data_IF_436172722449
#
_entry.id   IF_436172722449
#
_cell.length_a   1.000
_cell.length_b   1.000
_cell.length_c   1.000
_cell.angle_alpha   90.00
_cell.angle_beta   90.00
_cell.angle_gamma   90.00
#
_symmetry.space_group_name_H-M   'P 1'
#
loop_
_entity.id
_entity.type
_entity.pdbx_description
1 polymer ?
#
# COMPACT_ATOMS: atom_id res chain seq x y z
N UNK A 1 -2.94 -10.28 24.36
CA UNK A 1 -1.85 -9.20 24.42
C UNK A 1 -1.96 -8.09 23.71
N UNK A 2 -2.14 -6.84 24.30
CA UNK A 2 -3.16 -5.70 24.04
C UNK A 2 -1.87 -5.23 23.07
N UNK A 3 -2.19 -4.66 22.07
CA UNK A 3 -1.42 -3.73 21.01
C UNK A 3 -1.43 -2.80 21.73
N UNK A 4 -0.01 -1.78 21.72
CA UNK A 4 0.52 -0.79 22.21
C UNK A 4 -0.78 0.57 21.95
N UNK A 5 -0.49 1.63 22.09
CA UNK A 5 -1.32 2.96 21.59
C UNK A 5 -0.80 2.69 20.22
N UNK A 6 -1.80 3.13 19.42
CA UNK A 6 -1.74 3.59 18.11
C UNK A 6 -1.45 4.47 17.84
N UNK A 7 -0.57 5.08 17.02
CA UNK A 7 -0.30 6.63 16.60
C UNK A 7 0.28 6.84 15.02
N UNK A 8 -0.62 8.10 14.25
CA UNK A 8 0.74 7.70 13.36
C UNK A 8 2.03 8.41 13.35
N UNK A 9 2.96 7.96 12.47
CA UNK A 9 3.95 8.42 12.44
C UNK A 9 4.52 8.62 10.83
N UNK A 10 5.59 8.86 10.86
CA UNK A 10 6.26 8.93 9.57
C UNK A 10 7.48 7.74 9.48
N UNK A 11 8.23 7.78 8.42
CA UNK A 11 8.81 6.38 7.96
C UNK A 11 9.91 7.32 7.32
N UNK A 12 10.89 8.13 7.51
CA UNK A 12 11.70 8.79 6.97
C UNK A 12 12.47 8.30 5.38
N UNK A 13 12.32 7.31 5.04
CA UNK A 13 12.89 6.28 3.75
C UNK A 13 11.55 6.46 3.59
N UNK A 14 9.88 6.12 3.46
CA UNK A 14 8.65 6.34 2.79
C UNK A 14 8.86 7.59 2.35
N UNK A 15 9.19 8.84 3.24
CA UNK A 15 8.55 10.01 3.11
C UNK A 15 9.91 10.51 1.80
N UNK A 16 11.32 10.02 2.17
CA UNK A 16 11.93 10.23 0.56
C UNK A 16 11.75 9.15 -0.44
N UNK A 17 10.88 8.53 -0.54
CA UNK A 17 10.41 7.88 -1.97
C UNK A 17 8.90 8.99 -2.37
N UNK A 18 8.34 9.17 -1.29
CA UNK A 18 7.06 10.17 -2.42
C UNK A 18 7.38 11.51 -2.00
N UNK A 19 8.64 12.08 -1.66
CA UNK A 19 9.28 12.95 -1.95
C UNK A 19 9.88 13.39 -3.02
N UNK A 20 10.45 11.98 -3.75
CA UNK A 20 11.23 11.87 -4.76
C UNK A 20 10.22 12.31 -6.08
N UNK A 21 8.47 10.75 -6.00
CA UNK A 21 7.46 11.42 -6.95
C UNK A 21 7.16 12.88 -6.90
N UNK A 22 7.01 13.45 -5.62
CA UNK A 22 6.90 14.80 -5.77
C UNK A 22 7.66 15.65 -7.11
N UNK A 23 9.12 15.33 -6.78
CA UNK A 23 9.91 15.56 -7.66
C UNK A 23 9.53 15.63 -8.85
N UNK A 24 9.09 14.48 -9.28
CA UNK A 24 8.46 14.34 -10.59
C UNK A 24 7.08 15.74 -11.01
N UNK A 25 6.59 16.63 -10.69
CA UNK A 25 5.49 17.21 -10.73
C UNK A 25 4.27 16.54 -11.09
N UNK A 26 4.04 15.57 -10.04
CA UNK A 26 2.74 14.51 -9.79
C UNK A 26 1.78 15.33 -9.61
N UNK A 27 1.11 15.76 -9.98
CA UNK A 27 0.06 16.61 -9.99
C UNK A 27 -1.20 15.70 -9.07
N UNK A 28 -1.10 16.08 -7.77
CA UNK A 28 -1.89 15.28 -6.52
C UNK A 28 -3.36 15.08 -7.20
N UNK A 29 -3.84 14.06 -7.82
CA UNK A 29 -5.29 13.99 -8.33
C UNK A 29 -5.76 13.39 -7.44
N UNK A 30 -5.87 14.05 -6.61
CA UNK A 30 -6.85 14.08 -5.32
C UNK A 30 -7.61 15.09 -5.17
N UNK A 31 -9.14 14.83 -6.07
CA UNK A 31 -10.34 16.17 -5.55
C UNK A 31 -10.88 16.97 -4.08
N UNK A 32 -10.23 15.59 -2.80
CA UNK A 32 -10.21 15.91 -1.67
C UNK A 32 -9.32 16.13 -0.84
N UNK A 33 -7.91 16.58 -2.02
CA UNK A 33 -7.07 17.27 -1.02
C UNK A 33 -7.34 19.15 -1.06
N UNK A 34 -7.26 19.45 -0.02
CA UNK A 34 -7.08 20.89 0.21
C UNK A 34 -6.14 21.22 -0.27
N UNK A 35 -6.29 22.47 -1.05
CA UNK A 35 -5.93 23.45 -2.05
C UNK A 35 -4.55 23.99 -1.05
N UNK A 36 -4.97 24.14 0.13
CA UNK A 36 -3.10 24.55 0.93
C UNK A 36 -2.37 23.54 1.27
N UNK A 37 -2.93 22.64 0.75
CA UNK A 37 -1.93 21.46 1.41
C UNK A 37 -0.90 21.35 0.22
N UNK A 38 -2.05 21.40 -0.67
CA UNK A 38 -1.39 20.77 -2.35
C UNK A 38 -0.53 22.41 -2.77
N UNK A 39 -0.44 23.53 -2.63
CA UNK A 39 0.43 24.50 -2.51
C UNK A 39 1.62 24.37 -1.47
N UNK A 40 1.63 24.21 -0.69
CA UNK A 40 2.48 23.95 0.44
C UNK A 40 3.07 22.49 0.03
N UNK A 41 3.07 21.58 -0.54
CA UNK A 41 3.80 20.62 -1.03
C UNK A 41 4.70 20.64 -2.34
N UNK A 42 3.80 21.82 -3.09
CA UNK A 42 4.51 22.14 -4.45
C UNK A 42 6.07 22.92 -3.69
N UNK A 43 5.61 23.48 -2.73
CA UNK A 43 6.69 24.52 -2.02
C UNK A 43 8.17 24.30 -1.91
N UNK A 44 7.46 22.72 -1.55
CA UNK A 44 9.01 21.59 -1.66
C UNK A 44 9.66 21.03 -3.16
N UNK A 45 9.11 21.73 -4.03
CA UNK A 45 9.77 20.77 -5.31
C UNK A 45 10.91 21.78 -5.20
N UNK A 46 12.12 21.11 -5.91
CA UNK A 46 13.23 21.53 -6.27
C UNK A 46 13.52 21.70 -7.10
N UNK A 47 13.48 23.71 -7.64
CA UNK A 47 13.67 24.62 -8.65
C UNK A 47 15.04 24.17 -9.33
N UNK A 48 16.10 23.56 -8.65
CA UNK A 48 17.43 24.26 -8.67
C UNK A 48 18.15 22.92 -9.57
N UNK A 49 17.78 21.93 -9.78
CA UNK A 49 18.19 21.03 -10.25
C UNK A 49 18.66 21.06 -11.86
N UNK A 50 19.58 20.63 -12.14
CA UNK A 50 20.01 20.35 -13.78
C UNK A 50 19.53 18.95 -13.88
N UNK A 51 19.13 18.32 -13.31
CA UNK A 51 18.64 16.99 -13.36
C UNK A 51 17.09 16.75 -13.18
N UNK A 52 16.24 17.97 -13.11
CA UNK A 52 15.15 17.50 -13.18
C UNK A 52 14.59 16.93 -14.35
N UNK A 53 15.45 17.05 -15.36
CA UNK A 53 14.79 16.61 -16.80
C UNK A 53 14.55 14.94 -16.77
N UNK A 54 15.50 14.23 -15.62
CA UNK A 54 15.03 12.92 -14.99
C UNK A 54 13.93 12.82 -14.49
N UNK A 55 13.28 13.52 -13.50
CA UNK A 55 11.76 13.61 -12.95
C UNK A 55 10.78 13.90 -14.01
N UNK A 56 10.89 14.79 -14.77
CA UNK A 56 9.95 15.39 -16.05
C UNK A 56 9.86 13.88 -16.72
N UNK A 57 10.77 12.86 -17.48
CA UNK A 57 10.81 12.04 -18.44
C UNK A 57 9.80 10.97 -17.66
N UNK A 58 10.42 10.66 -16.26
CA UNK A 58 9.24 9.93 -15.35
C UNK A 58 7.99 9.84 -15.47
N UNK A 59 7.36 11.68 -15.46
CA UNK A 59 6.42 11.76 -15.29
C UNK A 59 5.58 12.01 -16.99
N UNK A 60 5.95 12.29 -17.52
CA UNK A 60 5.90 11.91 -19.02
C UNK A 60 5.64 10.30 -19.50
N UNK A 61 6.36 9.66 -18.85
CA UNK A 61 6.37 8.05 -19.20
C UNK A 61 5.57 7.17 -18.53
N UNK A 62 5.13 8.00 -17.42
CA UNK A 62 4.49 6.74 -16.33
C UNK A 62 2.94 7.07 -15.70
N UNK A 63 2.79 8.71 -15.84
CA UNK A 63 1.53 9.20 -15.97
C UNK A 63 0.51 8.64 -16.74
N UNK A 64 0.87 8.46 -18.26
CA UNK A 64 -0.36 8.14 -19.07
C UNK A 64 -0.86 6.76 -18.93
N UNK A 65 0.43 6.02 -18.45
CA UNK A 65 0.11 4.66 -18.01
C UNK A 65 -0.76 4.45 -16.85
N UNK A 66 -0.76 5.19 -15.69
CA UNK A 66 -1.35 4.87 -14.37
C UNK A 66 -1.76 6.39 -13.87
N UNK A 67 -3.10 7.02 -13.73
CA UNK A 67 -2.99 8.13 -13.88
C UNK A 67 -3.26 8.47 -11.98
N UNK A 68 -2.80 6.94 -11.39
CA UNK A 68 -2.73 7.11 -9.80
C UNK A 68 -1.64 7.16 -9.04
N UNK A 69 -0.49 6.47 -9.96
CA UNK A 69 0.69 6.72 -9.74
C UNK A 69 0.77 5.15 -8.19
N UNK A 70 -0.05 3.87 -8.35
CA UNK A 70 -0.64 3.52 -8.11
C UNK A 70 0.45 2.59 -7.25
N UNK A 71 1.79 2.16 -8.21
CA UNK A 71 2.82 1.56 -7.75
C UNK A 71 3.40 1.98 -6.85
N UNK A 72 3.59 3.25 -6.19
CA UNK A 72 4.43 3.27 -5.26
C UNK A 72 4.54 2.64 -3.95
N UNK A 73 3.62 1.50 -3.72
CA UNK A 73 3.99 0.72 -2.87
C UNK A 73 5.28 -0.12 -3.28
N UNK A 74 5.84 -0.50 -4.33
CA UNK A 74 6.90 -1.18 -5.03
C UNK A 74 7.77 -0.46 -4.60
N UNK A 75 8.00 1.01 -4.45
CA UNK A 75 8.92 1.88 -4.14
C UNK A 75 8.81 2.34 -2.36
N UNK A 76 7.78 2.00 -1.74
CA UNK A 76 7.60 1.69 -0.75
C UNK A 76 8.48 0.48 0.16
N UNK A 77 8.46 -0.57 -0.67
CA UNK A 77 9.54 -1.31 -0.06
C UNK A 77 11.16 -1.08 -0.19
N UNK A 78 11.79 0.10 -0.84
CA UNK A 78 13.14 0.59 -0.78
C UNK A 78 13.13 0.94 0.99
N UNK A 79 12.16 1.27 1.41
CA UNK A 79 12.09 1.58 3.13
C UNK A 79 13.36 0.47 3.17
N UNK A 80 12.97 -0.58 3.49
CA UNK A 80 13.75 -2.03 4.20
C UNK A 80 15.34 -2.05 3.50
N UNK A 81 15.70 -1.00 2.75
CA UNK A 81 17.24 -1.45 1.53
C UNK A 81 17.58 0.50 2.15
N UNK A 82 17.60 1.39 2.24
CA UNK A 82 17.75 2.68 2.14
C UNK A 82 18.33 3.23 3.74
N UNK A 83 19.84 2.80 3.68
CA UNK A 83 20.61 3.80 4.46
C UNK A 83 20.23 5.70 4.79
N UNK A 84 19.16 6.11 5.50
CA UNK A 84 19.47 7.12 5.50
C UNK A 84 20.77 8.13 5.92
N UNK A 85 21.32 7.45 6.87
CA UNK A 85 22.68 8.55 7.39
C UNK A 85 23.97 8.34 6.24
N UNK A 86 23.68 7.13 5.61
CA UNK A 86 25.08 6.93 4.41
C UNK A 86 24.14 7.34 2.74
N UNK A 87 22.82 8.09 2.51
CA UNK A 87 22.44 8.36 1.66
C UNK A 87 22.83 7.05 1.12
N UNK A 88 22.53 5.96 0.92
CA UNK A 88 22.35 5.20 0.06
C UNK A 88 21.57 4.17 0.70
N UNK A 89 21.55 2.99 -0.81
CA UNK A 89 21.01 1.70 -0.94
C UNK A 89 21.86 0.92 -0.16
N UNK A 90 21.39 0.39 1.08
CA UNK A 90 22.47 -0.85 1.38
C UNK A 90 22.23 -2.12 0.57
N UNK A 91 21.41 -2.68 -0.12
CA UNK A 91 21.53 -3.92 -1.36
C UNK A 91 20.45 -3.47 -2.02
N UNK A 92 20.73 -2.94 -2.79
CA UNK A 92 19.89 -2.40 -4.51
C UNK A 92 19.53 -3.74 -4.97
N UNK A 93 20.13 -4.45 -4.99
CA UNK A 93 20.25 -6.08 -5.86
C UNK A 93 19.02 -6.74 -4.93
N UNK A 94 19.05 -6.68 -3.51
CA UNK A 94 17.79 -7.40 -2.94
C UNK A 94 16.83 -6.34 -3.11
N UNK A 95 16.85 -5.01 -2.81
CA UNK A 95 15.69 -4.64 -2.82
C UNK A 95 14.90 -4.65 -4.41
N UNK A 96 16.11 -4.96 -5.48
CA UNK A 96 15.14 -5.11 -7.01
C UNK A 96 14.41 -6.39 -7.30
N UNK A 97 15.11 -7.71 -6.40
CA UNK A 97 14.94 -9.09 -6.39
C UNK A 97 13.96 -8.93 -5.60
N UNK A 98 13.32 -8.33 -4.58
CA UNK A 98 11.98 -8.64 -4.00
C UNK A 98 10.83 -7.89 -4.69
N UNK A 99 11.22 -7.15 -5.53
CA UNK A 99 10.20 -6.11 -6.12
C UNK A 99 9.84 -7.55 -7.59
N UNK A 100 10.87 -8.10 -8.11
CA UNK A 100 10.69 -8.96 -8.98
C UNK A 100 9.56 -10.53 -8.61
N UNK A 101 9.99 -10.33 -7.23
CA UNK A 101 9.57 -11.73 -6.41
C UNK A 101 8.50 -11.53 -6.38
N UNK A 102 7.61 -10.36 -5.87
CA UNK A 102 6.54 -9.93 -5.50
C UNK A 102 5.05 -9.88 -7.25
N UNK A 103 5.73 -9.77 -7.87
CA UNK A 103 5.32 -9.17 -8.88
C UNK A 103 4.86 -10.64 -9.94
N UNK A 104 3.74 -10.21 -10.49
CA UNK A 104 3.63 -10.98 -12.03
C UNK A 104 4.50 -10.90 -13.18
N UNK A 105 5.12 -11.63 -13.80
CA UNK A 105 5.61 -11.28 -14.87
C UNK A 105 5.19 -10.43 -15.58
N UNK A 106 3.70 -10.50 -15.80
CA UNK A 106 3.17 -9.98 -17.26
C UNK A 106 3.00 -8.35 -16.45
N UNK A 107 2.80 -7.94 -15.17
CA UNK A 107 2.51 -6.86 -14.70
C UNK A 107 4.17 -5.95 -14.81
N UNK A 108 5.18 -6.46 -15.21
CA UNK A 108 6.26 -6.00 -15.35
C UNK A 108 6.60 -6.09 -16.72
N UNK A 109 6.03 -6.99 -17.57
CA UNK A 109 6.14 -6.88 -19.17
C UNK A 109 5.19 -5.08 -19.49
N UNK A 110 4.20 -5.27 -18.93
CA UNK A 110 2.69 -4.63 -19.14
C UNK A 110 3.43 -2.87 -18.71
N UNK A 111 4.55 -2.75 -18.27
CA UNK A 111 5.05 -1.67 -17.39
C UNK A 111 6.75 -1.26 -17.49
N UNK A 112 7.05 -1.48 -18.57
CA UNK A 112 8.46 -1.44 -18.45
C UNK A 112 9.15 -0.16 -18.30
N UNK A 113 8.25 0.60 -18.28
CA UNK A 113 8.79 2.17 -18.42
C UNK A 113 9.11 2.38 -17.08
N UNK A 114 7.37 1.68 -15.87
CA UNK A 114 7.85 2.10 -14.97
C UNK A 114 9.17 1.00 -13.91
N UNK A 115 9.39 0.24 -14.62
CA UNK A 115 10.49 -0.97 -14.18
C UNK A 115 11.97 -0.06 -14.52
N UNK A 116 11.73 0.37 -15.03
CA UNK A 116 13.15 1.18 -15.56
C UNK A 116 13.26 2.35 -15.18
N UNK A 117 12.06 3.09 -14.70
CA UNK A 117 12.34 4.07 -13.62
C UNK A 117 12.56 3.10 -11.55
N UNK A 118 12.08 2.24 -11.58
CA UNK A 118 12.60 1.64 -10.47
C UNK A 118 13.76 1.42 -10.54
N UNK A 119 14.56 0.86 -11.22
CA UNK A 119 16.71 0.87 -11.47
C UNK A 119 16.88 2.20 -11.63
N UNK A 120 16.55 2.90 -11.92
CA UNK A 120 16.95 4.20 -12.16
C UNK A 120 16.58 5.15 -10.67
N UNK A 121 15.62 4.63 -9.80
CA UNK A 121 15.19 5.23 -8.44
C UNK A 121 16.55 5.43 -7.58
N UNK A 122 17.52 4.29 -7.07
CA UNK A 122 18.76 5.35 -6.46
C UNK A 122 19.24 6.69 -6.93
N UNK A 123 19.31 6.80 -8.00
CA UNK A 123 20.13 8.26 -8.68
C UNK A 123 18.83 9.34 -7.69
N UNK A 124 17.43 9.02 -8.06
CA UNK A 124 16.68 10.04 -7.71
C UNK A 124 16.70 10.31 -6.45
N UNK A 125 16.60 9.00 -5.20
CA UNK A 125 16.89 9.12 -4.31
C UNK A 125 17.98 9.72 -3.66
N UNK A 126 19.30 9.74 -3.78
CA UNK A 126 20.41 10.33 -3.77
C UNK A 126 20.26 12.10 -3.95
N UNK A 127 19.29 12.30 -5.03
CA UNK A 127 19.02 13.57 -5.14
C UNK A 127 18.22 14.46 -4.18
N UNK A 128 17.51 13.35 -4.13
CA UNK A 128 16.22 13.95 -3.00
C UNK A 128 17.24 14.42 -1.54
N UNK A 129 17.32 12.74 -1.20
CA UNK A 129 18.41 12.87 0.35
C UNK A 129 19.48 13.99 0.80
N UNK A 130 19.90 14.59 -0.65
CA UNK A 130 21.15 15.27 -0.49
C UNK A 130 20.58 17.08 -0.51
N UNK A 131 18.89 17.16 -0.58
CA UNK A 131 18.24 18.42 -1.11
C UNK A 131 18.37 18.89 0.49
N UNK A 132 18.62 20.32 0.57
CA UNK A 132 17.63 20.97 1.51
C UNK A 132 15.91 20.61 1.49
N UNK A 133 15.65 20.94 0.36
CA UNK A 133 14.41 21.20 0.60
C UNK A 133 13.48 19.77 1.07
N UNK A 134 14.35 18.50 1.09
CA UNK A 134 13.65 17.47 1.79
C UNK A 134 14.11 17.58 3.19
N UNK A 135 15.51 18.23 3.97
CA UNK A 135 14.98 18.49 4.98
C UNK A 135 14.07 19.26 5.33
N UNK A 136 13.29 20.30 4.91
CA UNK A 136 12.17 21.67 5.05
C UNK A 136 10.94 20.17 5.29
N UNK A 137 11.16 19.89 4.55
CA UNK A 137 9.85 18.80 3.95
C UNK A 137 9.75 17.75 5.55
N UNK A 138 10.68 17.19 6.08
CA UNK A 138 10.65 16.49 6.89
C UNK A 138 10.23 16.70 8.03
N UNK A 139 10.66 17.87 8.31
CA UNK A 139 10.64 19.27 9.71
C UNK A 139 9.01 19.33 9.22
N UNK A 140 8.07 19.61 8.30
CA UNK A 140 6.73 19.97 8.47
C UNK A 140 5.83 19.03 8.53
N UNK A 141 6.52 17.79 7.71
CA UNK A 141 5.53 16.45 7.49
C UNK A 141 5.65 16.06 9.04
N UNK A 142 6.43 16.12 10.16
CA UNK A 142 6.52 15.97 11.69
C UNK A 142 5.05 17.00 12.51
N UNK A 143 5.59 17.99 12.09
CA UNK A 143 4.60 18.98 12.55
C UNK A 143 2.92 18.62 12.11
N UNK A 144 2.95 18.08 10.91
CA UNK A 144 1.55 17.77 10.21
C UNK A 144 1.28 16.36 10.78
N UNK A 145 1.93 15.13 10.87
CA UNK A 145 1.74 14.40 11.86
C UNK A 145 1.09 14.00 13.37
N UNK A 146 1.54 15.22 14.26
CA UNK A 146 1.21 16.01 15.12
C UNK A 146 -0.22 16.40 15.09
N UNK A 147 -0.55 17.45 14.42
CA UNK A 147 -1.85 17.69 14.09
C UNK A 147 -2.84 16.20 13.67
N UNK A 148 -1.89 15.27 12.45
CA UNK A 148 -3.32 13.87 12.31
C UNK A 148 -3.34 13.34 13.93
N UNK A 149 -2.24 12.97 14.67
CA UNK A 149 -2.82 12.34 15.39
C UNK A 149 -3.83 12.76 16.39
N UNK A 150 -3.94 14.20 16.37
CA UNK A 150 -4.75 15.43 17.39
C UNK A 150 -6.27 15.14 17.04
N UNK A 151 -6.19 15.13 15.13
CA UNK A 151 -7.22 14.64 14.38
C UNK A 151 -7.81 13.66 14.60
N UNK A 152 -7.35 12.31 14.66
CA UNK A 152 -7.78 11.10 14.08
C UNK A 152 -7.45 10.38 15.55
N UNK A 153 -7.56 10.93 16.97
CA UNK A 153 -7.21 10.22 18.10
C UNK A 153 -8.17 9.05 18.48
N UNK A 154 -9.84 9.11 17.97
CA UNK A 154 -10.18 8.48 18.63
C UNK A 154 -10.70 7.46 17.46
N UNK A 155 -10.44 7.88 16.20
CA UNK A 155 -10.29 6.69 15.09
C UNK A 155 -9.43 5.64 15.51
N UNK A 156 -8.06 6.05 15.81
CA UNK A 156 -7.08 4.74 16.23
C UNK A 156 -6.98 4.39 17.11
N UNK A 157 -8.10 4.74 18.59
CA UNK A 157 -8.85 3.62 19.65
C UNK A 157 -9.26 2.88 19.01
N UNK A 158 -9.93 2.99 17.88
CA UNK A 158 -11.26 2.46 17.55
C UNK A 158 -10.45 1.61 16.51
N UNK A 159 -9.73 1.02 15.89
CA UNK A 159 -9.01 0.88 15.07
C UNK A 159 -7.90 -0.08 15.75
N UNK A 160 -6.98 0.63 16.48
CA UNK A 160 -6.54 -0.72 17.55
C UNK A 160 -7.38 -1.86 18.06
N UNK A 161 -8.58 -1.51 18.87
CA UNK A 161 -9.42 -2.10 19.82
C UNK A 161 -9.77 -3.38 18.53
N UNK A 162 -10.32 -2.86 17.09
CA UNK A 162 -10.27 -4.20 16.14
C UNK A 162 -9.70 -5.13 15.66
N UNK A 163 -8.32 -4.02 15.85
CA UNK A 163 -6.98 -5.14 15.28
C UNK A 163 -6.63 -5.96 16.03
N UNK A 164 -6.60 -5.83 17.77
CA UNK A 164 -6.42 -6.51 18.87
C UNK A 164 -7.33 -7.33 18.70
N UNK A 165 -9.16 -7.64 18.35
CA UNK A 165 -9.89 -8.62 18.28
C UNK A 165 -9.36 -9.61 17.13
N UNK A 166 -9.43 -8.87 15.72
CA UNK A 166 -8.69 -9.40 14.88
C UNK A 166 -7.67 -10.57 15.00
N UNK A 167 -6.68 -9.98 15.98
CA UNK A 167 -5.77 -10.37 16.16
C UNK A 167 -5.30 -12.02 17.39
N UNK A 168 -6.44 -12.04 17.87
CA UNK A 168 -6.90 -12.82 19.29
C UNK A 168 -7.88 -13.86 18.35
N UNK A 169 -8.78 -13.60 17.65
CA UNK A 169 -9.64 -14.05 16.51
C UNK A 169 -9.03 -15.11 15.75
N UNK A 170 -8.34 -14.52 14.73
CA UNK A 170 -7.57 -14.95 13.53
C UNK A 170 -6.40 -15.67 13.65
N UNK A 171 -5.85 -15.47 15.06
CA UNK A 171 -4.43 -16.06 15.34
C UNK A 171 -3.26 -15.24 14.96
N UNK A 172 -3.33 -14.37 14.68
CA UNK A 172 -2.41 -13.13 13.36
C UNK A 172 -1.14 -13.36 14.62
N UNK A 173 0.09 -13.61 13.30
CA UNK A 173 1.38 -13.66 14.14
C UNK A 173 1.75 -12.08 14.95
N UNK A 174 1.00 -11.29 14.16
CA UNK A 174 1.97 -10.21 14.28
C UNK A 174 1.70 -8.99 15.14
N UNK A 175 2.66 -8.69 15.79
CA UNK A 175 3.36 -7.87 17.08
C UNK A 175 3.16 -6.40 17.13
N UNK A 176 3.63 -5.73 16.39
CA UNK A 176 3.38 -4.10 16.41
C UNK A 176 2.58 -3.94 15.16
N UNK A 177 1.84 -2.65 15.01
CA UNK A 177 1.29 -2.25 13.77
C UNK A 177 1.68 -0.44 13.92
N UNK A 178 2.31 -0.17 12.93
CA UNK A 178 2.91 1.00 12.46
C UNK A 178 1.65 2.16 11.53
N UNK A 179 1.29 2.74 11.91
CA UNK A 179 0.09 3.71 10.83
C UNK A 179 0.91 4.35 10.21
N UNK A 180 1.39 4.63 9.03
CA UNK A 180 1.70 5.59 8.01
C UNK A 180 1.35 6.45 7.58
N UNK A 181 0.91 7.90 7.57
CA UNK A 181 0.55 8.58 6.99
C UNK A 181 1.70 9.60 6.09
N UNK A 182 1.27 9.79 4.87
CA UNK A 182 2.09 10.29 4.10
C UNK A 182 1.44 11.81 3.17
N UNK A 183 1.78 12.71 3.36
CA UNK A 183 0.55 14.08 2.50
C UNK A 183 0.76 13.93 1.23
N UNK A 184 2.04 13.69 0.58
CA UNK A 184 1.99 13.22 -0.99
C UNK A 184 1.57 12.18 -1.20
N UNK A 185 1.20 11.07 -0.73
CA UNK A 185 0.66 9.55 -1.09
C UNK A 185 -1.17 10.08 -1.19
N UNK A 186 -1.13 9.20 -2.24
CA UNK A 186 -2.97 9.45 -2.89
C UNK A 186 -3.69 8.77 -1.60
N UNK A 187 -5.18 9.89 -1.70
CA UNK A 187 -5.81 9.70 -0.15
C UNK A 187 -6.63 8.38 -0.60
N UNK A 188 -6.72 7.80 -1.78
CA UNK A 188 -7.25 6.45 -2.11
C UNK A 188 -6.62 5.01 -1.98
N UNK A 189 -5.33 5.50 -2.39
CA UNK A 189 -3.98 4.49 -1.96
C UNK A 189 -3.74 3.89 -0.55
N UNK A 190 -4.04 2.64 -0.20
CA UNK A 190 -3.72 2.02 0.89
C UNK A 190 -2.67 0.87 0.45
N UNK A 191 -1.81 1.05 1.38
CA UNK A 191 -1.04 -0.43 1.11
C UNK A 191 -0.41 -0.69 2.21
N UNK A 192 0.08 -1.97 2.55
CA UNK A 192 0.68 -2.49 3.56
C UNK A 192 2.08 -3.13 3.44
N UNK A 193 3.09 -3.18 4.32
CA UNK A 193 4.18 -4.05 4.56
C UNK A 193 4.50 -4.74 5.63
N UNK A 194 4.92 -5.94 5.49
CA UNK A 194 5.05 -7.15 6.49
C UNK A 194 6.52 -7.04 6.62
N UNK A 195 6.93 -7.08 7.81
CA UNK A 195 8.14 -7.18 8.24
C UNK A 195 8.51 -7.77 9.55
N UNK A 196 8.79 -8.63 9.96
CA UNK A 196 9.49 -9.44 11.18
C UNK A 196 8.18 -9.60 12.15
N UNK A 197 6.76 -9.69 11.80
CA UNK A 197 5.33 -10.05 12.05
C UNK A 197 5.27 -8.62 12.56
N UNK A 198 5.83 -7.41 11.97
CA UNK A 198 5.16 -5.99 12.00
C UNK A 198 4.45 -5.41 10.83
N UNK A 199 3.61 -4.48 10.76
CA UNK A 199 2.69 -4.46 10.17
C UNK A 199 2.86 -3.02 10.14
N UNK A 200 3.03 -2.77 8.85
CA UNK A 200 3.18 -1.14 8.66
C UNK A 200 2.53 -0.90 7.38
N UNK A 201 0.98 0.37 7.99
CA UNK A 201 0.05 0.63 6.80
C UNK A 201 0.98 1.67 6.59
N UNK A 202 0.33 1.94 5.36
CA UNK A 202 0.69 3.50 4.95
C UNK A 202 -0.70 3.88 3.38
N UNK A 203 -1.00 5.18 3.60
CA UNK A 203 -1.46 5.63 2.89
C UNK A 203 -1.71 7.14 3.08
N UNK A 204 -2.66 7.99 2.01
CA UNK A 204 -2.42 9.11 1.85
C UNK A 204 -3.67 10.03 3.04
N UNK A 205 -4.34 9.35 3.63
CA UNK A 205 -5.15 9.25 5.01
C UNK A 205 -5.59 8.54 5.58
N UNK A 206 -5.99 8.73 6.84
CA UNK A 206 -6.66 7.63 7.85
C UNK A 206 -7.70 7.59 7.25
N UNK A 207 -8.40 6.36 7.31
CA UNK A 207 -9.76 5.64 6.96
C UNK A 207 -9.63 4.23 7.67
N UNK A 208 -10.81 3.89 8.91
CA UNK A 208 -10.90 3.07 9.72
C UNK A 208 -10.84 1.39 8.47
N UNK A 209 -11.73 1.49 7.72
CA UNK A 209 -11.87 0.49 6.90
C UNK A 209 -10.68 0.02 5.89
N UNK A 210 -9.75 0.62 5.46
CA UNK A 210 -8.80 0.92 4.72
C UNK A 210 -7.82 -0.02 5.38
N UNK A 211 -7.32 0.45 6.73
CA UNK A 211 -6.62 -0.07 7.98
C UNK A 211 -6.87 -1.97 7.90
N UNK A 212 -8.49 -1.68 8.36
CA UNK A 212 -8.60 -3.17 8.83
C UNK A 212 -8.25 -4.09 6.98
N UNK A 213 -9.21 -3.63 5.80
CA UNK A 213 -8.57 -4.24 4.58
C UNK A 213 -7.44 -5.06 4.33
N UNK A 214 -6.15 -3.61 4.87
CA UNK A 214 -4.96 -4.06 4.53
C UNK A 214 -4.30 -4.83 5.79
N UNK A 215 -4.71 -5.16 6.77
CA UNK A 215 -4.62 -5.87 8.16
C UNK A 215 -5.54 -7.49 7.54
N UNK A 216 -6.08 -7.20 7.03
CA UNK A 216 -7.02 -8.89 6.85
C UNK A 216 -5.64 -9.59 5.68
N UNK A 217 -5.59 -8.92 4.40
CA UNK A 217 -4.81 -9.76 3.67
C UNK A 217 -3.92 -10.55 4.05
N UNK A 218 -3.49 -10.27 4.91
CA UNK A 218 -2.21 -10.85 5.59
C UNK A 218 -2.98 -12.71 6.22
N UNK A 219 -3.92 -12.19 6.52
CA UNK A 219 -4.78 -13.32 7.12
C UNK A 219 -5.44 -14.56 6.53
N UNK A 220 -6.10 -13.64 5.54
CA UNK A 220 -6.70 -14.52 3.75
C UNK A 220 -5.64 -15.01 3.59
N UNK A 221 -4.61 -13.88 2.52
CA UNK A 221 -3.45 -14.84 1.88
C UNK A 221 -3.23 -16.10 1.70
N UNK A 222 -2.89 -16.56 3.33
CA UNK A 222 -2.29 -17.76 3.57
C UNK A 222 -3.52 -18.96 3.18
N UNK A 223 -4.40 -18.73 3.22
CA UNK A 223 -5.98 -19.12 2.83
C UNK A 223 -6.24 -19.19 1.38
N UNK A 224 -5.77 -18.74 1.02
CA UNK A 224 -6.14 -18.49 -0.47
C UNK A 224 -5.41 -19.27 -1.05
N UNK A 225 -3.91 -19.47 -0.90
CA UNK A 225 -2.93 -20.35 -1.05
C UNK A 225 -2.80 -21.53 -0.97
N UNK A 226 -3.32 -22.19 -0.39
CA UNK A 226 -3.31 -23.44 0.50
C UNK A 226 -4.62 -23.99 -0.11
N UNK A 227 -5.70 -23.29 -0.33
CA UNK A 227 -6.90 -23.83 -0.73
C UNK A 227 -6.89 -23.21 -2.51
N UNK A 228 -5.92 -23.26 -3.19
CA UNK A 228 -5.89 -22.73 -4.17
C UNK A 228 -6.89 -23.56 -5.23
N UNK A 229 -6.65 -24.75 -5.54
CA UNK A 229 -7.16 -26.08 -6.23
C UNK A 229 -9.06 -25.84 -6.24
N UNK A 230 -9.37 -25.57 -5.07
CA UNK A 230 -10.58 -25.57 -4.74
C UNK A 230 -11.15 -24.22 -5.36
N UNK A 231 -10.53 -23.19 -5.31
CA UNK A 231 -11.09 -21.65 -5.66
C UNK A 231 -10.59 -21.42 -7.57
N UNK A 232 -9.59 -22.68 -7.81
CA UNK A 232 -9.81 -22.47 -9.08
C UNK A 232 -11.15 -23.32 -9.83
N UNK A 233 -11.17 -24.07 -9.25
CA UNK A 233 -12.63 -24.65 -9.71
C UNK A 233 -13.93 -24.17 -9.70
N UNK A 234 -13.83 -23.21 -8.96
CA UNK A 234 -15.09 -22.10 -8.62
C UNK A 234 -15.26 -21.09 -10.50
N UNK A 235 -16.59 -20.79 -10.14
CA UNK A 235 -17.30 -19.99 -11.18
C UNK A 235 -17.15 -18.46 -11.03
N UNK A 236 -16.79 -17.96 -11.02
CA UNK A 236 -16.26 -16.08 -10.68
C UNK A 236 -16.97 -15.47 -11.16
N UNK A 237 -18.10 -15.76 -12.27
CA UNK A 237 -18.59 -14.72 -13.66
C UNK A 237 -19.48 -13.81 -13.02
N UNK A 238 -19.93 -13.77 -11.58
CA UNK A 238 -20.67 -13.48 -10.74
C UNK A 238 -19.92 -12.33 -9.37
N UNK A 239 -19.07 -12.41 -9.69
CA UNK A 239 -18.48 -11.83 -8.63
C UNK A 239 -18.28 -10.39 -8.91
N UNK A 240 -19.08 -9.99 -7.54
CA UNK A 240 -19.46 -8.29 -7.91
C UNK A 240 -17.71 -7.54 -7.42
N UNK A 241 -16.68 -7.64 -7.99
CA UNK A 241 -15.23 -7.44 -7.76
C UNK A 241 -15.23 -6.66 -9.64
N UNK A 242 -14.43 -5.27 -9.54
CA UNK A 242 -13.72 -5.12 -11.07
C UNK A 242 -12.70 -6.32 -11.59
N UNK A 243 -12.74 -7.21 -11.89
CA UNK A 243 -11.91 -8.21 -12.17
C UNK A 243 -10.91 -7.95 -13.61
N UNK A 244 -11.40 -6.40 -14.51
CA UNK A 244 -10.44 -6.32 -15.22
C UNK A 244 -9.14 -5.51 -14.66
N UNK A 245 -9.24 -5.12 -12.88
CA UNK A 245 -7.77 -5.02 -12.26
C UNK A 245 -7.50 -5.76 -12.40
N UNK A 246 -7.67 -7.24 -11.87
CA UNK A 246 -6.87 -8.29 -12.33
C UNK A 246 -6.46 -8.83 -13.06
N UNK A 247 -6.47 -8.58 -14.27
CA UNK A 247 -6.13 -8.13 -15.49
C UNK A 247 -6.08 -9.50 -16.61
N UNK A 248 -5.52 -10.98 -15.73
CA UNK A 248 -5.84 -11.97 -16.90
C UNK A 248 -6.16 -12.99 -16.44
N UNK A 249 -7.47 -13.95 -16.94
CA UNK A 249 -8.24 -14.58 -16.93
C UNK A 249 -6.97 -16.39 -16.21
N UNK A 250 -5.95 -15.79 -15.83
CA UNK A 250 -5.18 -16.72 -15.46
C UNK A 250 -4.94 -16.62 -14.13
N UNK A 251 -4.69 -18.66 -13.81
CA UNK A 251 -4.51 -18.84 -12.31
C UNK A 251 -4.46 -17.61 -11.08
N UNK A 252 -3.51 -16.75 -11.73
CA UNK A 252 -3.18 -15.40 -10.43
C UNK A 252 -3.65 -14.61 -10.47
N UNK A 253 -4.43 -13.97 -11.66
CA UNK A 253 -5.23 -13.51 -11.43
C UNK A 253 -6.35 -13.86 -10.83
N UNK A 254 -7.00 -14.80 -10.74
CA UNK A 254 -8.27 -15.56 -10.11
C UNK A 254 -7.84 -15.42 -9.00
N UNK A 255 -6.91 -16.06 -8.35
CA UNK A 255 -6.94 -16.28 -6.83
C UNK A 255 -6.47 -14.85 -6.32
N UNK A 256 -5.98 -13.78 -7.11
CA UNK A 256 -6.10 -12.80 -6.57
C UNK A 256 -7.20 -11.96 -6.53
N UNK A 257 -8.12 -11.95 -7.46
CA UNK A 257 -9.67 -11.08 -7.45
C UNK A 257 -10.54 -12.22 -5.97
N UNK A 258 -10.77 -13.40 -6.07
CA UNK A 258 -10.93 -14.11 -5.16
C UNK A 258 -10.43 -13.61 -3.69
N UNK A 259 -9.18 -13.77 -3.19
CA UNK A 259 -8.58 -12.98 -2.20
C UNK A 259 -9.18 -11.56 -1.64
N UNK A 260 -9.21 -10.42 -3.07
CA UNK A 260 -10.00 -9.27 -2.78
C UNK A 260 -11.50 -9.53 -2.55
N UNK A 261 -12.07 -10.34 -2.81
CA UNK A 261 -13.51 -10.54 -2.69
C UNK A 261 -13.19 -11.11 -0.97
N UNK A 262 -12.90 -12.13 -0.29
CA UNK A 262 -12.74 -12.35 0.91
C UNK A 262 -12.58 -11.54 1.92
N UNK A 263 -11.41 -10.64 1.55
CA UNK A 263 -10.80 -9.29 2.41
C UNK A 263 -12.08 -8.19 2.40
N UNK A 264 -12.63 -8.00 1.50
CA UNK A 264 -13.74 -6.87 1.42
C UNK A 264 -15.08 -7.48 2.22
N UNK A 265 -15.79 -8.75 2.07
CA UNK A 265 -16.57 -9.40 3.11
C UNK A 265 -16.06 -9.03 4.17
N UNK A 266 -14.84 -9.61 4.64
CA UNK A 266 -14.55 -10.09 6.00
C UNK A 266 -14.34 -8.71 6.43
N UNK A 267 -14.24 -7.50 5.85
CA UNK A 267 -13.31 -6.11 6.40
C UNK A 267 -15.26 -5.38 7.01
N UNK A 268 -15.56 -5.75 5.63
CA UNK A 268 -17.19 -5.11 5.64
C UNK A 268 -18.25 -5.99 7.36
N UNK A 269 -18.03 -7.21 7.54
CA UNK A 269 -18.47 -7.74 8.48
C UNK A 269 -17.77 -7.08 10.03
N UNK A 270 -16.59 -6.87 9.64
CA UNK A 270 -15.91 -6.78 11.02
C UNK A 270 -16.25 -5.32 11.82
N UNK A 271 -15.90 -4.22 10.38
CA UNK A 271 -16.12 -2.85 10.91
C UNK A 271 -17.99 -2.64 11.14
N UNK A 272 -18.62 -3.81 10.45
CA UNK A 272 -20.11 -3.58 11.10
C UNK A 272 -20.04 -4.30 12.41
N UNK A 273 -19.23 -5.14 13.12
CA UNK A 273 -19.35 -5.63 14.28
C UNK A 273 -20.16 -6.82 13.93
N UNK A 274 -20.24 -7.34 12.94
CA UNK A 274 -20.80 -8.95 12.79
C UNK A 274 -20.06 -9.85 13.48
N UNK A 275 -20.76 -11.16 13.98
CA UNK A 275 -19.85 -12.75 14.77
C UNK A 275 -19.78 -12.91 13.62
N UNK A 276 -18.63 -12.99 13.42
CA UNK A 276 -18.00 -13.99 12.34
C UNK A 276 -18.12 -15.64 13.22
N UNK A 277 -18.12 -16.07 12.00
CA UNK A 277 -17.81 -17.80 12.74
C UNK A 277 -16.35 -18.17 12.57
N UNK A 278 -15.63 -19.29 12.74
CA UNK A 278 -14.61 -19.52 12.33
C UNK A 278 -14.07 -19.35 10.94
N UNK A 279 -12.37 -18.86 10.71
CA UNK A 279 -12.45 -18.43 8.84
C UNK A 279 -12.53 -19.58 7.95
N UNK A 280 -12.27 -20.71 8.47
CA UNK A 280 -12.38 -21.95 7.89
C UNK A 280 -13.77 -22.15 7.67
N UNK A 281 -14.92 -22.08 8.46
CA UNK A 281 -16.35 -22.09 7.60
C UNK A 281 -16.95 -21.12 7.28
N UNK A 282 -16.02 -20.09 7.19
CA UNK A 282 -16.91 -18.88 6.43
C UNK A 282 -16.11 -18.87 4.79
N UNK A 283 -14.64 -19.52 5.08
CA UNK A 283 -14.28 -19.90 3.39
C UNK A 283 -15.16 -20.96 2.53
N UNK A 284 -15.39 -21.70 3.43
CA UNK A 284 -16.51 -23.03 2.81
C UNK A 284 -17.58 -22.65 2.82
N UNK A 285 -18.24 -21.62 3.17
CA UNK A 285 -19.46 -21.00 2.86
C UNK A 285 -19.79 -20.34 1.49
N UNK A 286 -18.28 -19.02 1.24
CA UNK A 286 -17.97 -18.54 0.42
C UNK A 286 -17.51 -19.65 -0.87
N UNK A 287 -16.84 -20.57 -0.45
CA UNK A 287 -16.40 -20.85 -1.61
C UNK A 287 -17.64 -22.01 -2.17
N UNK A 288 -18.37 -22.54 -1.69
CA UNK A 288 -19.27 -23.24 -1.91
C UNK A 288 -20.81 -22.34 -2.35
N UNK A 289 -20.63 -20.96 -2.36
CA UNK A 289 -21.23 -20.56 -3.01
C UNK A 289 -21.56 -20.46 -4.79
N UNK A 290 -19.88 -19.78 -4.93
CA UNK A 290 -19.08 -20.16 -6.46
C UNK A 290 -19.27 -21.83 -6.67
N UNK A 291 -19.15 -22.49 -6.29
CA UNK A 291 -19.10 -23.91 -6.91
C UNK A 291 -20.54 -24.32 -6.98
N UNK A 292 -21.83 -23.81 -7.19
CA UNK A 292 -23.20 -24.21 -7.12
C UNK A 292 -23.52 -23.72 -8.59
N UNK A 293 -23.05 -22.85 -9.02
CA UNK A 293 -23.96 -22.40 -10.47
C UNK A 293 -23.61 -23.43 -11.49
N UNK A 294 -24.76 -24.42 -11.82
CA UNK A 294 -24.36 -25.84 -12.70
C UNK A 294 -24.15 -25.16 -14.32
N UNK A 295 -23.18 -25.03 -15.01
CA UNK A 295 -22.78 -24.61 -16.02
C UNK A 295 -23.92 -25.58 -16.82
N UNK A 296 -24.63 -24.13 -17.58
CA UNK A 296 -26.00 -24.81 -18.42
C UNK A 296 -25.37 -24.71 -20.20
#
# INVERSE_FOLDING_TARGET
MEYKELSITNIPAISAVYFSLLQCKYDFYSIERDTLLIDKLRSFIISDCRECDFFLDVKQNTCEVYPYWPRAAMLETATFYIDLQHEQFVDFNAYKNSIVSAKNISDIERNHLFWDWIIQFPKALKLVLQSNSFSRYLKWENDWIVEQNLKYKKELERIRNILALCKEKFKSPIQNIQVVLNPIKCVYSADYHLKDNNFIFCSGSLREEAVIHEFIHHIVHPIVENRKDEILCCNFTNLDIDTSYYLNNDEVGILNAFEEYMVRVLTDAIVNGNVLETLEVFFDQEINQFMRTPQV
#
